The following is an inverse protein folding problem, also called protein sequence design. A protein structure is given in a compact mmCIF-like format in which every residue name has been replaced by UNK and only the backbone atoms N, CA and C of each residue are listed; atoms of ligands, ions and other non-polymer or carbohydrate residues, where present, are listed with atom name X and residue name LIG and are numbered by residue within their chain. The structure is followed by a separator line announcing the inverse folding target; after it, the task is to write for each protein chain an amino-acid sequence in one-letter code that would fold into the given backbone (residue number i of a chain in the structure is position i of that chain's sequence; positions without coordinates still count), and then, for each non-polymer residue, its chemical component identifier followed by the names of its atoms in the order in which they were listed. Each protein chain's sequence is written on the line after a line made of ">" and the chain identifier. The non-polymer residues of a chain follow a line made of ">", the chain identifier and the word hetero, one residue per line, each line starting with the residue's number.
data_IF_977888764660
#
_entry.id   IF_977888764660
#
_cell.length_a   1.000
_cell.length_b   1.000
_cell.length_c   1.000
_cell.angle_alpha   90.00
_cell.angle_beta   90.00
_cell.angle_gamma   90.00
#
_symmetry.space_group_name_H-M   'P 1'
#
loop_
_entity.id
_entity.type
_entity.pdbx_description
1 polymer ?
#
# COMPACT_ATOMS: atom_id res chain seq x y z
N UNK A 1 11.57 -10.07 7.95
CA UNK A 1 10.58 -10.99 8.32
C UNK A 1 9.46 -9.94 8.31
N UNK A 2 8.31 -9.23 7.17
CA UNK A 2 7.45 -8.46 7.40
C UNK A 2 6.19 -9.61 7.50
N UNK A 3 5.12 -8.97 8.73
CA UNK A 3 4.12 -9.37 8.75
C UNK A 3 2.91 -8.86 8.21
N UNK A 4 2.27 -9.27 6.78
CA UNK A 4 1.34 -8.33 5.91
C UNK A 4 -0.12 -8.63 6.87
N UNK A 5 -0.67 -7.51 7.39
CA UNK A 5 -1.70 -7.78 7.69
C UNK A 5 -2.79 -7.86 6.41
N UNK A 6 -3.43 -8.59 6.18
CA UNK A 6 -4.60 -8.81 5.11
C UNK A 6 -5.77 -8.34 6.02
N UNK A 7 -6.19 -7.58 6.04
CA UNK A 7 -7.93 -7.17 6.35
C UNK A 7 -8.66 -7.34 5.77
N UNK A 8 -9.54 -8.34 6.32
CA UNK A 8 -10.88 -9.09 5.64
C UNK A 8 -12.05 -7.93 5.94
N UNK A 9 -12.55 -7.90 5.09
CA UNK A 9 -13.70 -6.68 5.15
C UNK A 9 -14.52 -7.23 5.66
N UNK A 10 -15.15 -7.58 7.28
CA UNK A 10 -16.01 -7.82 7.75
C UNK A 10 -17.45 -6.63 8.01
N UNK A 11 -18.19 -6.75 7.21
CA UNK A 11 -18.99 -5.39 7.50
C UNK A 11 -20.02 -5.67 8.23
N UNK A 12 -19.90 -5.80 9.77
CA UNK A 12 -20.79 -5.83 11.29
C UNK A 12 -22.11 -4.03 10.53
N UNK A 13 -23.54 -4.71 10.85
CA UNK A 13 -24.31 -3.42 10.97
C UNK A 13 -24.30 -2.70 12.09
N UNK A 14 -24.59 -1.47 12.39
CA UNK A 14 -24.53 -0.52 13.32
C UNK A 14 -25.53 -0.56 14.45
N UNK A 15 -24.53 -1.36 15.29
CA UNK A 15 -25.22 -1.77 16.64
C UNK A 15 -25.46 0.16 17.47
N UNK A 16 -26.73 0.13 17.10
CA UNK A 16 -26.94 2.04 18.07
C UNK A 16 -27.60 0.94 19.25
N UNK A 17 -26.15 1.43 20.36
CA UNK A 17 -26.49 1.82 21.41
C UNK A 17 -27.51 2.86 21.90
N UNK A 18 -28.58 2.82 21.86
CA UNK A 18 -29.14 3.72 23.03
C UNK A 18 -28.88 3.73 24.47
N UNK A 19 -28.24 4.69 24.59
CA UNK A 19 -27.73 4.89 26.25
C UNK A 19 -28.66 5.51 26.55
N UNK A 20 -29.10 5.34 28.12
CA UNK A 20 -30.47 5.47 28.91
C UNK A 20 -30.20 6.47 29.41
N UNK A 21 -31.29 7.68 29.05
CA UNK A 21 -31.70 8.81 29.77
C UNK A 21 -32.06 8.75 31.31
N UNK A 22 -30.94 9.62 32.28
CA UNK A 22 -31.10 9.03 33.59
C UNK A 22 -31.10 10.29 34.30
N UNK A 23 -32.02 11.20 34.60
CA UNK A 23 -32.00 12.13 36.47
C UNK A 23 -31.42 13.50 35.49
N UNK A 24 -32.83 14.26 35.86
CA UNK A 24 -32.46 16.03 35.51
C UNK A 24 -31.23 16.67 36.53
N UNK A 25 -30.36 17.48 35.92
CA UNK A 25 -29.65 18.06 36.61
C UNK A 25 -29.91 19.69 35.30
N UNK A 26 -29.54 20.80 35.52
CA UNK A 26 -29.66 21.38 34.27
C UNK A 26 -28.28 21.64 33.88
N UNK A 27 -27.87 20.80 32.95
CA UNK A 27 -26.51 20.85 32.04
C UNK A 27 -26.05 22.02 31.93
N UNK A 28 -24.64 22.02 32.17
CA UNK A 28 -24.56 23.20 31.65
C UNK A 28 -23.83 22.84 29.71
N UNK A 29 -23.65 21.93 29.75
CA UNK A 29 -23.61 21.00 28.36
C UNK A 29 -24.68 21.69 27.39
N UNK A 30 -25.90 21.89 27.46
CA UNK A 30 -26.72 22.17 26.77
C UNK A 30 -26.60 23.76 26.28
N UNK A 31 -25.97 24.15 26.75
CA UNK A 31 -25.76 25.94 26.82
C UNK A 31 -24.70 26.16 26.22
N UNK A 32 -23.59 25.76 26.16
CA UNK A 32 -22.03 25.73 26.01
C UNK A 32 -21.13 24.84 26.00
N UNK A 33 -20.68 25.33 24.58
CA UNK A 33 -19.56 23.93 24.56
C UNK A 33 -17.96 24.36 24.56
N UNK A 34 -17.40 24.09 25.44
CA UNK A 34 -16.15 24.32 25.52
C UNK A 34 -15.10 23.32 24.87
N UNK A 35 -13.82 23.45 24.33
CA UNK A 35 -12.91 23.03 23.87
C UNK A 35 -11.79 23.74 23.95
N UNK A 36 -10.92 22.44 24.34
CA UNK A 36 -9.12 22.69 24.77
C UNK A 36 -8.35 22.74 23.72
N UNK A 37 -7.17 23.31 23.55
CA UNK A 37 -6.15 23.11 22.89
C UNK A 37 -4.98 22.89 23.78
N UNK A 38 -3.91 22.32 23.86
CA UNK A 38 -3.32 21.38 24.61
C UNK A 38 -1.68 21.24 24.18
N UNK A 39 -0.90 21.92 24.20
CA UNK A 39 0.72 21.73 23.69
C UNK A 39 1.54 22.51 24.76
N UNK A 40 2.85 21.54 25.09
CA UNK A 40 3.84 21.94 25.87
C UNK A 40 4.15 23.13 25.87
N UNK A 41 3.83 24.10 25.22
CA UNK A 41 4.22 25.64 24.93
C UNK A 41 3.27 26.50 25.85
N UNK A 42 2.16 25.96 25.47
CA UNK A 42 0.81 26.35 26.17
C UNK A 42 -0.74 25.79 25.86
N UNK A 43 -1.48 25.63 26.52
CA UNK A 43 -2.50 24.99 27.42
C UNK A 43 -3.59 26.14 27.30
N UNK A 44 -4.67 25.92 26.66
CA UNK A 44 -6.14 27.26 26.46
C UNK A 44 -7.56 26.25 26.75
N UNK A 45 -8.23 27.14 26.80
CA UNK A 45 -9.80 26.73 26.98
C UNK A 45 -10.20 27.75 26.37
N UNK A 46 -11.27 27.75 24.91
CA UNK A 46 -12.36 28.27 24.35
C UNK A 46 -13.83 27.80 24.93
N UNK A 47 -14.55 28.78 25.01
CA UNK A 47 -15.91 28.12 25.12
C UNK A 47 -16.99 28.85 24.64
N UNK A 48 -17.95 28.71 23.82
CA UNK A 48 -18.79 28.88 22.63
C UNK A 48 -20.04 28.58 23.37
N UNK A 49 -20.97 30.30 23.14
CA UNK A 49 -22.20 30.15 23.48
C UNK A 49 -23.75 30.30 22.90
N UNK A 50 -24.66 29.50 22.98
CA UNK A 50 -25.72 29.52 22.38
C UNK A 50 -26.42 30.92 22.17
N UNK A 51 -26.80 31.59 21.37
CA UNK A 51 -27.57 32.96 20.57
C UNK A 51 -28.31 33.50 21.85
N UNK A 52 -29.53 32.16 22.12
CA UNK A 52 -30.56 32.88 23.32
C UNK A 52 -29.56 32.80 24.27
N UNK A 53 -28.31 32.42 24.97
CA UNK A 53 -28.40 32.79 26.36
C UNK A 53 -27.27 33.38 26.22
N UNK A 54 -26.39 33.73 25.39
CA UNK A 54 -24.98 34.62 25.08
C UNK A 54 -25.95 36.40 25.37
N UNK A 55 -26.59 36.92 25.40
CA UNK A 55 -27.63 37.80 25.56
C UNK A 55 -27.49 37.81 26.74
N UNK A 56 -27.95 37.12 27.79
CA UNK A 56 -28.09 36.93 29.47
C UNK A 56 -26.93 36.29 30.43
N UNK A 57 -25.46 36.04 29.77
CA UNK A 57 -24.35 35.98 30.36
C UNK A 57 -24.35 37.03 30.98
N UNK A 58 -24.33 37.50 32.26
CA UNK A 58 -23.99 38.88 32.61
C UNK A 58 -22.33 38.06 33.26
N UNK A 59 -21.84 37.34 33.88
CA UNK A 59 -20.60 36.58 34.32
C UNK A 59 -19.81 35.60 34.04
N UNK A 60 -18.92 34.89 33.67
CA UNK A 60 -17.84 33.43 33.38
C UNK A 60 -16.99 34.03 34.67
N UNK A 61 -16.65 33.11 34.98
CA UNK A 61 -15.62 32.68 36.25
C UNK A 61 -15.32 31.46 36.08
N UNK A 62 -14.08 31.16 36.20
CA UNK A 62 -13.04 30.01 35.95
C UNK A 62 -12.11 30.07 36.82
N UNK A 63 -12.16 28.82 37.65
CA UNK A 63 -11.29 28.46 39.36
C UNK A 63 -10.74 27.29 38.69
N UNK A 64 -9.57 26.71 39.87
CA UNK A 64 -9.38 25.69 39.75
C UNK A 64 -8.91 25.71 41.38
N UNK A 65 -8.96 24.59 42.27
CA UNK A 65 -8.95 24.50 43.60
C UNK A 65 -7.53 24.10 43.48
N UNK A 66 -6.46 24.53 44.06
CA UNK A 66 -5.03 24.14 44.43
C UNK A 66 -5.02 24.22 45.92
N UNK A 67 -5.07 23.02 46.31
CA UNK A 67 -4.82 22.24 48.20
C UNK A 67 -5.31 23.18 49.26
N UNK A 68 -5.41 24.57 49.30
CA UNK A 68 -5.90 25.37 49.97
C UNK A 68 -6.62 26.88 49.79
N UNK A 69 -6.39 27.35 48.18
CA UNK A 69 -7.05 28.47 47.76
C UNK A 69 -7.99 28.41 46.14
N UNK A 70 -9.08 28.62 45.99
CA UNK A 70 -10.02 29.14 45.13
C UNK A 70 -9.15 30.37 44.20
N UNK A 71 -8.16 29.80 43.32
CA UNK A 71 -7.49 30.56 42.31
C UNK A 71 -8.26 30.87 41.23
N UNK A 72 -9.21 32.17 40.94
CA UNK A 72 -9.77 32.24 39.89
C UNK A 72 -9.17 32.61 38.47
N UNK A 73 -8.96 32.42 37.41
CA UNK A 73 -8.34 32.47 36.36
C UNK A 73 -8.77 33.86 35.39
N UNK A 74 -7.64 34.52 35.28
CA UNK A 74 -8.29 36.01 34.86
C UNK A 74 -8.51 35.47 33.17
N UNK A 75 -9.61 35.74 32.55
CA UNK A 75 -10.36 35.85 31.48
C UNK A 75 -9.37 36.48 30.51
N UNK A 76 -8.59 35.80 29.20
CA UNK A 76 -7.85 36.39 28.06
C UNK A 76 -8.25 37.52 27.22
N UNK A 77 -9.49 37.07 26.90
CA UNK A 77 -10.08 37.62 25.77
C UNK A 77 -11.48 37.16 25.63
N UNK A 78 -12.09 38.44 24.94
CA UNK A 78 -13.60 37.68 24.43
C UNK A 78 -13.69 38.18 23.01
N UNK A 79 -14.32 37.19 22.31
CA UNK A 79 -14.52 37.29 20.86
C UNK A 79 -15.09 38.90 20.92
N UNK A 80 -15.28 39.90 19.63
CA UNK A 80 -16.15 41.11 19.47
C UNK A 80 -17.94 40.62 19.41
N UNK A 81 -18.37 39.79 18.68
CA UNK A 81 -19.50 39.06 18.94
C UNK A 81 -19.89 38.96 20.32
N UNK A 82 -19.12 38.97 21.18
CA UNK A 82 -19.21 38.21 22.71
C UNK A 82 -19.50 36.76 22.64
N UNK A 83 -19.41 36.15 22.24
CA UNK A 83 -19.83 34.85 22.18
C UNK A 83 -19.22 33.67 22.34
N UNK A 84 -18.02 33.80 22.52
CA UNK A 84 -16.62 33.10 22.88
C UNK A 84 -15.79 33.84 23.84
N UNK A 85 -15.17 32.84 24.45
CA UNK A 85 -14.10 33.51 25.60
C UNK A 85 -13.08 32.67 25.33
N UNK A 86 -12.29 33.15 26.04
CA UNK A 86 -10.50 32.69 25.86
C UNK A 86 -10.04 32.43 27.24
N UNK A 87 -9.13 31.52 27.10
CA UNK A 87 -8.70 31.33 29.06
C UNK A 87 -6.83 30.66 28.38
N UNK A 88 -6.32 31.16 28.72
CA UNK A 88 -4.75 30.53 27.97
C UNK A 88 -3.69 30.60 29.46
N UNK A 89 -2.53 29.82 29.13
CA UNK A 89 -1.78 29.54 30.25
C UNK A 89 -2.50 28.64 31.27
N UNK A 90 -3.48 28.00 30.81
CA UNK A 90 -3.87 26.48 31.93
C UNK A 90 -2.77 25.78 31.76
N UNK A 91 -2.96 24.94 33.44
CA UNK A 91 -2.50 23.95 33.92
C UNK A 91 -3.47 22.78 33.36
N UNK A 92 -2.27 21.76 32.65
CA UNK A 92 -2.62 20.66 31.71
C UNK A 92 -3.47 19.17 32.84
N UNK A 93 -3.07 19.52 34.17
CA UNK A 93 -3.63 18.63 34.91
C UNK A 93 -4.62 18.88 35.85
N UNK A 94 -4.61 20.04 36.17
CA UNK A 94 -5.69 20.71 36.95
C UNK A 94 -7.20 20.22 36.83
N UNK A 95 -7.85 20.01 37.56
CA UNK A 95 -9.25 20.36 37.26
C UNK A 95 -9.83 21.65 37.40
N UNK A 96 -10.54 22.24 36.87
CA UNK A 96 -11.04 23.33 36.48
C UNK A 96 -12.67 23.72 36.67
N UNK A 97 -13.24 24.61 37.37
CA UNK A 97 -14.90 24.42 37.84
C UNK A 97 -14.88 25.60 37.45
N UNK A 98 -15.82 25.68 35.91
CA UNK A 98 -16.43 26.65 35.56
C UNK A 98 -17.68 27.21 36.12
N UNK A 99 -17.92 28.29 36.22
CA UNK A 99 -19.19 28.82 36.48
C UNK A 99 -19.98 30.24 35.75
N UNK A 100 -20.88 29.98 35.13
CA UNK A 100 -21.55 31.24 34.51
C UNK A 100 -22.64 31.99 35.33
N UNK A 101 -22.69 33.23 35.28
CA UNK A 101 -23.66 33.92 35.79
C UNK A 101 -24.87 34.24 34.95
N UNK A 102 -25.80 34.17 34.91
CA UNK A 102 -26.98 35.07 33.66
C UNK A 102 -27.18 36.58 34.16
N UNK A 103 -27.93 36.77 33.67
CA UNK A 103 -28.81 38.30 34.34
C UNK A 103 -29.96 37.81 35.58
N UNK A 104 -30.63 36.76 35.01
CA UNK A 104 -31.55 36.36 36.41
C UNK A 104 -30.97 35.73 37.45
N UNK A 105 -29.39 36.00 37.89
CA UNK A 105 -28.46 35.41 38.99
C UNK A 105 -28.77 34.09 39.27
N UNK A 106 -29.30 33.87 38.07
CA UNK A 106 -28.92 31.57 37.95
C UNK A 106 -27.52 31.74 37.37
N UNK A 107 -26.83 30.27 38.29
CA UNK A 107 -25.51 30.24 38.11
C UNK A 107 -25.58 28.97 38.11
N UNK A 108 -24.96 28.47 36.78
CA UNK A 108 -24.61 27.10 36.08
C UNK A 108 -23.35 26.95 36.53
N UNK A 109 -22.83 25.43 36.96
CA UNK A 109 -21.55 25.42 36.99
C UNK A 109 -21.05 24.29 36.85
N UNK A 110 -19.98 23.74 36.30
CA UNK A 110 -19.52 22.49 36.10
C UNK A 110 -17.92 22.16 35.80
N UNK A 111 -17.82 21.01 35.66
CA UNK A 111 -16.39 20.58 36.21
C UNK A 111 -15.57 20.23 34.72
N UNK A 112 -14.65 20.92 34.53
CA UNK A 112 -13.80 21.14 33.22
C UNK A 112 -12.04 19.97 33.16
N UNK A 113 -11.96 19.25 33.00
CA UNK A 113 -10.27 18.87 32.52
C UNK A 113 -10.15 18.85 31.16
N UNK A 114 -8.88 19.55 30.69
CA UNK A 114 -8.90 19.81 29.89
C UNK A 114 -8.14 18.55 28.50
N UNK A 115 -7.74 17.68 29.26
CA UNK A 115 -7.34 16.52 28.34
C UNK A 115 -8.44 15.55 27.86
N UNK A 116 -9.85 16.12 28.60
CA UNK A 116 -11.09 15.10 28.13
C UNK A 116 -11.71 16.06 27.02
N UNK A 117 -11.16 17.14 26.87
CA UNK A 117 -12.26 18.49 25.71
C UNK A 117 -11.33 18.47 24.16
N UNK A 118 -10.53 17.81 24.26
CA UNK A 118 -9.54 18.18 23.06
C UNK A 118 -9.97 18.40 21.86
N UNK A 119 -9.54 20.03 21.17
CA UNK A 119 -10.29 20.49 20.10
C UNK A 119 -8.56 20.47 19.12
N UNK A 120 -8.14 19.17 18.48
CA UNK A 120 -6.65 19.13 17.92
C UNK A 120 -6.61 20.74 17.00
N UNK A 121 -5.00 21.55 16.15
CA UNK A 121 -5.44 22.03 15.52
C UNK A 121 -4.91 20.78 13.77
N UNK A 122 -6.35 21.76 13.14
CA UNK A 122 -6.26 20.80 11.82
C UNK A 122 -4.45 20.37 11.23
N UNK A 123 -4.86 18.91 10.63
CA UNK A 123 -3.46 18.62 10.01
C UNK A 123 -3.03 19.45 9.11
N UNK A 124 -2.45 19.32 7.95
CA UNK A 124 -2.02 19.39 6.55
C UNK A 124 -1.58 18.35 6.10
N UNK A 125 -2.12 18.41 4.10
CA UNK A 125 -1.59 17.76 3.00
C UNK A 125 -0.45 18.09 3.15
N UNK A 126 0.98 17.32 3.54
CA UNK A 126 2.12 17.64 3.00
C UNK A 126 2.97 17.30 1.72
N UNK A 127 2.42 16.19 1.17
CA UNK A 127 2.29 15.81 -0.12
C UNK A 127 0.97 15.06 -0.53
N UNK A 128 0.54 14.87 -1.71
CA UNK A 128 -0.20 13.72 -2.26
C UNK A 128 -0.10 13.41 -3.82
N UNK A 129 0.25 12.34 -4.34
CA UNK A 129 0.46 12.05 -5.63
C UNK A 129 0.36 10.61 -6.05
N UNK A 130 0.46 10.67 -7.24
CA UNK A 130 -0.17 9.39 -7.93
C UNK A 130 0.90 9.41 -8.63
N UNK A 131 1.76 8.29 -8.18
CA UNK A 131 3.32 7.60 -8.60
C UNK A 131 2.85 6.26 -9.17
N UNK A 132 3.17 6.57 -10.43
CA UNK A 132 2.99 5.24 -12.08
C UNK A 132 3.32 4.31 -11.71
N UNK A 133 5.03 4.39 -11.30
CA UNK A 133 5.60 3.27 -11.37
C UNK A 133 5.28 1.84 -10.21
N UNK A 134 4.33 2.60 -9.26
CA UNK A 134 3.85 1.18 -8.00
C UNK A 134 2.30 1.49 -8.14
N UNK A 135 1.60 1.80 -9.60
CA UNK A 135 0.25 1.98 -9.88
C UNK A 135 -0.26 2.70 -8.37
N UNK A 136 -0.49 3.67 -7.62
CA UNK A 136 -0.75 3.98 -6.46
C UNK A 136 -0.27 5.34 -5.99
N UNK A 137 -1.57 6.00 -4.96
CA UNK A 137 -1.26 7.38 -4.89
C UNK A 137 -1.13 7.32 -3.49
N UNK A 138 0.21 8.29 -3.03
CA UNK A 138 0.93 8.32 -1.99
C UNK A 138 0.07 9.69 -1.13
N UNK A 139 -0.11 9.67 0.05
CA UNK A 139 -0.35 10.85 0.69
C UNK A 139 0.28 11.02 2.28
N UNK A 140 0.58 11.93 2.35
CA UNK A 140 1.60 12.21 3.55
C UNK A 140 0.68 13.14 4.37
N UNK A 141 0.57 13.36 5.82
CA UNK A 141 0.05 14.32 6.68
C UNK A 141 0.92 14.51 7.30
N UNK A 142 1.07 15.97 7.69
CA UNK A 142 1.29 16.45 8.81
C UNK A 142 1.14 17.31 10.05
N UNK A 143 1.71 17.56 11.20
CA UNK A 143 0.54 17.84 12.36
C UNK A 143 1.31 18.51 13.29
N UNK A 144 1.39 20.01 13.93
CA UNK A 144 1.70 20.71 15.03
C UNK A 144 1.80 20.17 16.29
N UNK A 145 2.09 18.60 16.27
CA UNK A 145 2.35 17.81 17.75
C UNK A 145 3.46 17.12 17.65
N UNK A 146 4.62 17.13 16.88
CA UNK A 146 5.48 16.58 16.55
C UNK A 146 6.38 16.74 18.14
N UNK A 147 6.52 15.51 18.76
CA UNK A 147 7.08 16.18 20.41
C UNK A 147 6.37 16.54 21.51
N UNK A 148 5.23 16.65 21.12
CA UNK A 148 4.33 17.21 22.03
C UNK A 148 3.38 16.22 22.55
N UNK A 149 2.44 16.97 23.37
CA UNK A 149 1.70 16.13 24.67
C UNK A 149 0.72 14.75 23.21
N UNK A 150 0.03 15.65 22.19
CA UNK A 150 -0.73 14.75 21.21
C UNK A 150 0.25 13.79 20.14
N UNK A 151 1.63 13.58 19.78
CA UNK A 151 2.18 13.01 19.59
C UNK A 151 1.58 11.82 19.21
N UNK A 152 2.09 10.92 18.30
CA UNK A 152 1.38 9.74 17.93
C UNK A 152 -0.04 9.40 18.36
N UNK A 153 -0.79 10.22 18.97
CA UNK A 153 -1.69 10.07 20.01
C UNK A 153 -3.56 10.42 19.51
N UNK A 154 -3.36 11.05 18.08
CA UNK A 154 -4.42 10.92 16.79
C UNK A 154 -4.58 10.14 16.31
N UNK A 155 -5.59 9.71 15.59
CA UNK A 155 -6.38 9.60 14.54
C UNK A 155 -6.88 10.68 13.60
N UNK A 156 -6.00 10.01 11.89
CA UNK A 156 -6.70 10.88 11.28
C UNK A 156 -7.38 10.59 10.38
N UNK A 157 -8.71 11.21 10.42
CA UNK A 157 -9.79 10.99 8.95
C UNK A 157 -9.52 11.94 7.91
N UNK A 158 -9.31 11.06 6.50
CA UNK A 158 -8.72 11.63 5.41
C UNK A 158 -10.23 11.54 4.41
N UNK A 159 -10.53 12.53 3.95
CA UNK A 159 -11.64 12.46 2.89
C UNK A 159 -10.60 12.69 1.43
N UNK A 160 -11.24 11.54 0.49
CA UNK A 160 -10.62 12.01 -0.63
C UNK A 160 -12.02 11.74 -1.64
N UNK A 161 -11.94 12.51 -2.30
CA UNK A 161 -12.96 12.95 -3.35
C UNK A 161 -12.59 13.34 -4.98
N UNK A 162 -13.28 12.72 -5.84
CA UNK A 162 -12.70 12.32 -7.03
C UNK A 162 -14.14 11.90 -7.76
N UNK A 163 -14.12 12.31 -9.20
CA UNK A 163 -15.72 12.13 -10.35
C UNK A 163 -16.83 12.09 -9.29
N UNK A 164 -16.84 12.92 -8.04
CA UNK A 164 -18.65 12.98 -7.45
C UNK A 164 -18.85 11.62 -6.34
N UNK A 165 -17.50 10.63 -6.44
CA UNK A 165 -17.13 10.27 -5.38
C UNK A 165 -16.78 10.39 -3.75
N UNK A 166 -16.71 10.20 -2.91
CA UNK A 166 -16.51 10.91 -1.69
C UNK A 166 -16.14 9.55 -0.44
N UNK A 167 -15.04 9.27 -0.64
CA UNK A 167 -14.04 8.16 0.49
C UNK A 167 -13.67 8.46 1.47
N UNK A 168 -13.81 7.76 2.90
CA UNK A 168 -13.57 8.42 3.90
C UNK A 168 -12.69 7.44 4.11
N UNK A 169 -11.85 7.73 5.18
CA UNK A 169 -10.88 6.25 6.04
C UNK A 169 -10.19 7.25 7.12
N UNK A 170 -10.17 5.85 8.41
CA UNK A 170 -9.82 6.89 9.80
C UNK A 170 -8.64 5.63 9.58
N UNK A 171 -7.03 6.51 9.85
CA UNK A 171 -5.69 5.77 10.04
C UNK A 171 -4.62 6.52 10.90
N UNK A 172 -4.17 5.70 11.73
CA UNK A 172 -2.97 6.06 13.00
C UNK A 172 -2.12 6.27 12.49
N UNK A 173 -1.34 6.15 11.23
CA UNK A 173 -0.05 7.25 11.02
C UNK A 173 -0.45 7.95 9.92
N UNK A 174 0.57 9.37 9.62
CA UNK A 174 0.25 10.22 8.93
C UNK A 174 0.84 9.91 7.63
N UNK A 175 0.69 8.64 6.86
CA UNK A 175 0.98 8.24 5.63
C UNK A 175 -0.46 7.19 5.52
N UNK A 176 -0.87 7.55 4.16
CA UNK A 176 -1.72 7.11 3.13
C UNK A 176 -1.60 6.39 2.32
N UNK A 177 -1.08 4.85 1.20
CA UNK A 177 -1.01 4.78 0.08
C UNK A 177 -2.57 3.93 -0.18
N UNK A 178 -2.88 4.06 -0.85
CA UNK A 178 -4.31 4.36 -1.83
C UNK A 178 -4.05 3.64 -3.54
N UNK A 179 -4.13 1.75 -3.07
CA UNK A 179 -3.53 1.65 -4.91
C UNK A 179 -4.77 2.26 -5.77
N UNK A 180 -3.87 1.98 -7.08
CA UNK A 180 -5.19 3.01 -7.92
C UNK A 180 -5.81 1.98 -8.43
N UNK A 181 -6.11 0.85 -8.13
CA UNK A 181 -7.33 0.10 -8.29
C UNK A 181 -8.81 0.49 -8.25
N UNK A 182 -8.43 1.11 -6.47
CA UNK A 182 -9.40 2.09 -5.74
C UNK A 182 -9.77 3.33 -6.50
N UNK A 183 -9.14 4.04 -7.40
CA UNK A 183 -8.86 5.18 -7.91
C UNK A 183 -9.06 4.93 -9.49
N UNK A 184 -9.88 6.19 -9.97
CA UNK A 184 -10.39 6.23 -11.43
C UNK A 184 -9.20 6.43 -12.43
N UNK A 185 -9.25 6.50 -13.36
CA UNK A 185 -8.14 6.56 -14.32
C UNK A 185 -8.50 7.60 -14.78
N UNK A 186 -7.53 8.56 -14.73
CA UNK A 186 -7.18 10.51 -15.63
C UNK A 186 -8.33 10.98 -15.00
N UNK A 187 -8.78 11.22 -13.35
CA UNK A 187 -9.38 11.67 -12.36
C UNK A 187 -8.54 12.06 -11.60
N UNK A 188 -9.37 14.12 -11.06
CA UNK A 188 -8.64 14.72 -10.17
C UNK A 188 -9.26 14.53 -8.78
N UNK A 189 -8.65 14.17 -8.48
CA UNK A 189 -9.03 13.46 -6.50
C UNK A 189 -8.47 15.02 -5.64
N UNK A 190 -9.23 15.38 -4.84
CA UNK A 190 -9.08 16.40 -3.83
C UNK A 190 -9.34 15.64 -2.47
N UNK A 191 -8.03 15.62 -1.59
CA UNK A 191 -7.73 15.27 -0.54
C UNK A 191 -7.69 15.92 0.59
N UNK A 192 -8.00 15.92 1.70
CA UNK A 192 -8.43 16.50 3.06
C UNK A 192 -8.43 15.71 4.11
N UNK A 193 -7.96 16.47 4.99
CA UNK A 193 -7.41 15.20 6.38
C UNK A 193 -8.22 16.23 7.75
N UNK A 194 -8.70 15.60 9.09
CA UNK A 194 -8.86 16.13 10.04
C UNK A 194 -7.95 14.93 11.08
N UNK A 195 -7.70 15.78 12.40
CA UNK A 195 -7.51 14.48 13.22
C UNK A 195 -8.54 14.68 14.88
N UNK A 196 -8.04 13.93 15.19
CA UNK A 196 -8.72 13.41 16.88
C UNK A 196 -8.14 12.77 17.53
N UNK A 197 -8.15 13.43 18.89
CA UNK A 197 -7.17 12.45 20.16
C UNK A 197 -7.61 10.99 19.98
N UNK A 198 -6.80 10.06 20.14
CA UNK A 198 -7.14 8.79 20.20
C UNK A 198 -6.45 8.32 21.53
N UNK A 199 -7.02 7.58 22.41
CA UNK A 199 -5.93 6.93 24.14
C UNK A 199 -7.26 7.26 24.74
N UNK A 200 -6.50 6.30 26.02
CA UNK A 200 -7.24 6.89 27.06
C UNK A 200 -7.06 7.64 28.04
N UNK A 201 -6.28 8.54 27.59
CA UNK A 201 -5.21 9.64 28.83
C UNK A 201 -6.36 10.82 27.76
N UNK A 202 -6.39 10.80 26.75
CA UNK A 202 -6.32 12.53 26.05
C UNK A 202 -7.76 11.67 25.02
N UNK A 203 -8.71 12.86 25.05
CA UNK A 203 -10.15 12.65 24.67
C UNK A 203 -10.78 14.41 24.23
N UNK A 204 -11.32 14.21 23.16
CA UNK A 204 -12.02 15.10 22.76
C UNK A 204 -12.38 15.33 21.70
N UNK A 205 -12.50 16.14 20.50
CA UNK A 205 -13.39 16.32 19.37
C UNK A 205 -12.67 15.95 18.31
N UNK A 206 -13.30 15.99 16.72
CA UNK A 206 -12.77 16.24 15.59
C UNK A 206 -12.24 17.99 15.62
N UNK A 207 -10.53 18.10 14.83
CA UNK A 207 -10.24 19.33 14.50
C UNK A 207 -11.09 19.41 13.10
N UNK A 208 -11.12 20.81 13.16
CA UNK A 208 -11.53 21.03 11.42
C UNK A 208 -11.16 20.66 10.50
N UNK A 209 -11.04 20.57 9.34
CA UNK A 209 -10.42 19.86 8.01
C UNK A 209 -9.45 20.72 7.29
N UNK A 210 -8.09 19.85 7.10
CA UNK A 210 -7.09 20.67 6.61
C UNK A 210 -8.15 21.13 4.96
N UNK A 211 -6.99 22.33 4.53
CA UNK A 211 -7.08 22.66 2.90
C UNK A 211 -6.99 21.71 2.17
N UNK A 212 -7.83 21.43 1.26
CA UNK A 212 -7.89 20.26 0.31
C UNK A 212 -6.47 20.62 -0.74
N UNK A 213 -5.85 19.52 -0.73
CA UNK A 213 -4.77 19.37 -1.79
C UNK A 213 -5.38 17.97 -2.91
N UNK A 214 -4.90 18.63 -3.97
CA UNK A 214 -5.51 17.99 -5.88
C UNK A 214 -4.08 17.14 -6.03
N UNK A 215 -4.65 16.15 -6.49
CA UNK A 215 -3.31 14.90 -7.32
C UNK A 215 -4.32 14.89 -8.43
N UNK A 216 -3.82 14.03 -9.50
CA UNK A 216 -4.39 13.75 -10.78
C UNK A 216 -4.05 11.75 -11.14
N UNK A 217 -4.75 11.20 -11.33
CA UNK A 217 -4.19 9.76 -11.82
C UNK A 217 -4.06 10.00 -13.08
N UNK A 218 -3.18 9.26 -13.38
CA UNK A 218 -3.05 8.96 -15.07
C UNK A 218 -4.44 7.58 -15.55
N UNK A 219 -4.17 8.37 -16.74
CA UNK A 219 -4.61 6.64 -17.29
C UNK A 219 -3.76 5.90 -17.43
N UNK A 220 -4.33 4.54 -17.17
CA UNK A 220 -3.54 3.02 -17.17
C UNK A 220 -3.06 2.85 -18.33
N UNK A 221 -2.14 3.20 -18.88
CA UNK A 221 -1.10 2.32 -19.62
C UNK A 221 -1.52 0.89 -19.09
N UNK A 222 -1.89 -0.01 -19.13
CA UNK A 222 -1.88 -1.23 -19.26
C UNK A 222 -0.75 -1.27 -19.72
N UNK A 223 0.46 -2.05 -18.49
CA UNK A 223 2.08 -2.31 -18.55
C UNK A 223 1.61 -3.20 -19.56
N UNK A 224 2.18 -2.88 -21.29
CA UNK A 224 2.86 -4.02 -21.74
C UNK A 224 3.52 -4.62 -20.94
N UNK A 225 2.68 -5.86 -20.52
CA UNK A 225 3.27 -7.14 -20.13
C UNK A 225 4.18 -7.39 -20.92
N UNK A 226 5.73 -7.19 -20.43
CA UNK A 226 6.74 -7.95 -20.44
C UNK A 226 6.52 -9.05 -19.61
N UNK A 227 5.48 -9.70 -19.70
CA UNK A 227 5.09 -10.96 -19.46
C UNK A 227 6.45 -12.28 -20.51
N UNK A 228 6.54 -13.33 -20.21
CA UNK A 228 7.99 -13.72 -20.89
C UNK A 228 7.21 -13.94 -22.33
N UNK A 229 7.95 -13.66 -22.78
CA UNK A 229 7.44 -13.42 -24.60
C UNK A 229 6.98 -14.62 -24.92
N UNK A 230 5.63 -14.78 -24.68
CA UNK A 230 5.31 -16.34 -24.90
C UNK A 230 5.75 -16.96 -26.30
N UNK A 231 5.56 -16.02 -27.08
CA UNK A 231 6.04 -16.25 -28.63
C UNK A 231 7.35 -16.41 -28.55
N UNK A 232 8.36 -15.88 -27.70
CA UNK A 232 9.95 -16.35 -27.97
C UNK A 232 9.92 -17.53 -27.30
N UNK A 233 9.38 -17.53 -25.78
CA UNK A 233 9.54 -19.30 -25.68
C UNK A 233 9.11 -20.27 -26.84
N UNK A 234 7.49 -20.38 -27.14
CA UNK A 234 7.12 -21.43 -28.47
C UNK A 234 8.42 -21.34 -29.33
N UNK A 235 8.78 -20.16 -29.83
CA UNK A 235 9.67 -20.24 -30.55
C UNK A 235 11.13 -20.75 -30.17
N UNK A 236 11.59 -20.50 -28.90
CA UNK A 236 12.83 -21.52 -28.75
C UNK A 236 12.05 -22.86 -28.69
N UNK A 237 11.05 -23.57 -27.51
CA UNK A 237 10.97 -24.63 -27.73
C UNK A 237 10.32 -25.18 -29.08
N UNK A 238 10.17 -24.87 -29.80
CA UNK A 238 9.54 -25.53 -31.77
C UNK A 238 11.14 -25.54 -32.30
N UNK A 239 12.03 -24.46 -32.22
CA UNK A 239 13.53 -24.72 -32.67
C UNK A 239 14.09 -25.91 -31.58
N UNK A 240 14.15 -26.01 -30.69
CA UNK A 240 14.41 -27.53 -29.90
C UNK A 240 13.75 -28.53 -29.82
N UNK A 241 12.89 -28.61 -30.78
CA UNK A 241 12.06 -30.09 -30.75
C UNK A 241 12.26 -30.19 -32.59
N UNK A 242 12.46 -29.65 -33.09
CA UNK A 242 12.80 -29.85 -34.49
C UNK A 242 14.94 -30.35 -34.38
N UNK A 243 15.58 -29.40 -33.50
CA UNK A 243 16.72 -29.94 -33.24
C UNK A 243 16.58 -31.87 -32.84
N UNK A 244 15.73 -31.96 -31.72
CA UNK A 244 15.83 -33.30 -31.27
C UNK A 244 15.72 -33.85 -32.45
N UNK A 245 14.44 -33.51 -33.30
CA UNK A 245 13.61 -34.77 -34.21
C UNK A 245 14.94 -34.98 -34.92
N UNK A 246 15.53 -33.91 -36.06
CA UNK A 246 16.63 -34.19 -36.78
C UNK A 246 18.14 -34.96 -36.42
N UNK A 247 18.67 -34.46 -35.16
CA UNK A 247 19.48 -35.78 -34.13
C UNK A 247 18.59 -37.37 -34.33
N UNK A 248 17.48 -37.50 -33.91
CA UNK A 248 16.77 -38.83 -33.59
C UNK A 248 16.63 -39.03 -35.32
N UNK A 249 16.25 -38.62 -36.17
CA UNK A 249 16.46 -39.16 -37.87
C UNK A 249 17.91 -39.34 -37.95
N UNK A 250 18.82 -38.56 -37.93
CA UNK A 250 20.12 -38.65 -38.19
C UNK A 250 20.84 -40.14 -37.46
N UNK A 251 20.59 -40.00 -35.86
CA UNK A 251 20.82 -41.42 -35.20
C UNK A 251 20.35 -42.62 -35.74
N UNK A 252 19.01 -42.81 -36.08
CA UNK A 252 18.28 -43.98 -36.83
C UNK A 252 18.56 -44.18 -38.46
N UNK A 253 18.89 -43.25 -39.06
CA UNK A 253 19.46 -43.34 -40.33
C UNK A 253 21.17 -43.67 -40.12
N UNK A 254 21.94 -43.56 -39.09
CA UNK A 254 23.27 -44.52 -39.04
C UNK A 254 22.99 -45.31 -38.64
N UNK A 255 22.21 -45.85 -37.70
CA UNK A 255 22.02 -47.63 -37.40
C UNK A 255 21.35 -48.36 -38.28
N UNK A 256 20.39 -48.16 -39.28
CA UNK A 256 20.16 -48.68 -39.66
C UNK A 256 20.64 -48.82 -41.56
N UNK A 257 21.21 -47.73 -41.64
CA UNK A 257 21.67 -47.54 -43.00
C UNK A 257 23.22 -48.06 -43.00
N UNK A 258 24.38 -48.42 -42.12
CA UNK A 258 25.06 -48.79 -41.92
C UNK A 258 25.16 -50.32 -41.49
N UNK A 259 23.60 -50.96 -40.90
CA UNK A 259 23.82 -52.46 -40.76
C UNK A 259 23.35 -52.88 -42.15
N UNK A 260 22.56 -52.43 -43.17
CA UNK A 260 21.98 -52.21 -44.80
C UNK A 260 23.32 -52.49 -45.35
N UNK A 261 24.12 -51.15 -45.50
CA UNK A 261 25.39 -51.24 -46.47
C UNK A 261 26.47 -52.17 -46.28
N UNK A 262 26.75 -52.49 -44.53
CA UNK A 262 28.35 -52.58 -44.22
C UNK A 262 27.89 -54.16 -43.53
N UNK A 263 27.41 -55.41 -43.55
CA UNK A 263 27.18 -56.92 -43.10
C UNK A 263 28.61 -56.75 -42.86
N UNK A 264 28.47 -56.75 -41.33
CA UNK A 264 29.93 -57.78 -40.49
C UNK A 264 30.66 -58.52 -41.33
N UNK A 265 31.67 -58.08 -42.38
CA UNK A 265 32.53 -58.84 -43.25
C UNK A 265 32.79 -60.50 -42.29
N UNK A 266 32.58 -61.37 -42.87
CA UNK A 266 32.65 -63.07 -41.97
C UNK A 266 34.17 -63.00 -42.36
N UNK A 267 35.10 -63.49 -41.02
CA UNK A 267 36.47 -64.03 -40.75
C UNK A 267 36.93 -64.45 -42.00
N UNK A 268 37.46 -63.82 -42.77
CA UNK A 268 38.46 -64.35 -43.68
C UNK A 268 39.57 -65.76 -43.84
N UNK A 269 39.76 -66.02 -42.80
CA UNK A 269 40.35 -67.10 -42.05
C UNK A 269 39.98 -68.20 -42.64
N UNK A 270 38.86 -68.98 -42.31
CA UNK A 270 37.58 -70.05 -42.52
C UNK A 270 37.38 -70.29 -44.06
N UNK A 271 37.39 -69.32 -45.36
CA UNK A 271 37.42 -69.12 -46.40
C UNK A 271 38.30 -69.14 -47.29
N UNK A 272 39.27 -68.38 -46.34
CA UNK A 272 40.75 -68.73 -47.67
C UNK A 272 41.72 -70.17 -47.57
N UNK A 273 41.35 -71.26 -46.22
CA UNK A 273 41.62 -72.23 -45.88
C UNK A 273 40.88 -73.64 -47.15
N UNK A 274 39.89 -73.19 -47.47
CA UNK A 274 39.31 -74.25 -48.07
C UNK A 274 39.34 -73.97 -49.60
N UNK A 275 40.16 -72.82 -49.98
CA UNK A 275 40.47 -72.42 -51.18
C UNK A 275 42.12 -73.20 -51.85
N UNK A 276 42.88 -72.78 -50.83
CA UNK A 276 44.13 -73.18 -50.74
C UNK A 276 44.70 -74.84 -50.67
N UNK A 277 44.30 -75.69 -52.08
CA UNK A 277 44.64 -76.49 -52.42
C UNK A 277 46.08 -76.48 -52.63
N UNK A 278 47.06 -77.29 -51.73
CA UNK A 278 49.04 -77.02 -51.40
C UNK A 278 48.87 -77.90 -52.85
N UNK A 279 49.74 -77.19 -53.70
CA UNK A 279 50.57 -78.11 -54.96
C UNK A 279 51.59 -79.17 -54.50
N UNK A 280 51.30 -80.25 -55.16
CA UNK A 280 52.42 -81.56 -54.74
C UNK A 280 53.65 -80.92 -55.76
N UNK A 281 54.94 -81.42 -55.29
CA UNK A 281 56.10 -80.90 -55.54
C UNK A 281 56.38 -81.12 -57.19
N UNK A 282 57.64 -79.80 -57.59
CA UNK A 282 58.23 -80.02 -58.43
C UNK A 282 57.02 -78.93 -60.22
N UNK A 283 58.45 -77.42 -60.17
CA UNK A 283 57.84 -76.68 -61.04
C UNK A 283 58.59 -77.44 -62.38
N UNK A 284 57.81 -77.02 -63.65
CA UNK A 284 58.06 -77.36 -64.86
C UNK A 284 57.64 -76.15 -65.60
N UNK A 285 58.72 -74.84 -65.79
CA UNK A 285 58.81 -73.85 -66.45
C UNK A 285 58.80 -74.42 -67.91
N UNK A 286 57.97 -74.31 -68.86
CA UNK A 286 58.13 -73.67 -70.42
C UNK A 286 57.43 -73.10 -71.10
N UNK A 287 57.58 -71.48 -71.21
CA UNK A 287 56.58 -71.02 -71.63
C UNK A 287 56.33 -71.24 -73.15
N UNK A 288 54.99 -71.46 -73.50
CA UNK A 288 54.55 -71.94 -75.09
C UNK A 288 54.25 -70.42 -75.38
N UNK A 289 54.78 -70.01 -76.55
CA UNK A 289 54.20 -68.65 -77.05
C UNK A 289 53.35 -69.10 -78.24
N UNK A 290 53.15 -69.65 -78.26
CA UNK A 290 51.87 -70.04 -79.67
C UNK A 290 50.05 -69.81 -78.60
N UNK A 291 50.44 -69.54 -77.28
CA UNK A 291 49.04 -69.51 -76.75
C UNK A 291 48.50 -68.18 -76.57
N UNK A 292 49.08 -67.23 -77.44
CA UNK A 292 49.17 -65.52 -77.14
C UNK A 292 48.92 -65.18 -78.54
N UNK A 293 48.24 -66.13 -79.61
CA UNK A 293 47.93 -65.51 -80.99
C UNK A 293 46.84 -65.31 -81.03
N UNK A 294 45.58 -65.48 -80.22
CA UNK A 294 44.05 -65.31 -80.63
C UNK A 294 43.58 -64.08 -79.84
N UNK A 295 44.62 -62.79 -79.69
CA UNK A 295 43.98 -61.40 -79.16
C UNK A 295 44.34 -60.81 -80.14
N UNK A 296 43.02 -60.45 -81.29
CA UNK A 296 42.94 -59.49 -82.34
C UNK A 296 43.72 -58.01 -81.53
N UNK A 297 44.41 -57.29 -81.62
CA UNK A 297 44.81 -56.20 -81.43
C UNK A 297 44.47 -55.12 -82.44
N UNK A 298 43.07 -54.39 -82.21
CA UNK A 298 42.96 -52.97 -82.97
C UNK A 298 43.58 -51.73 -82.20
N UNK A 299 44.20 -51.15 -83.19
CA UNK A 299 44.75 -49.99 -83.77
C UNK A 299 43.83 -49.24 -83.23
N UNK A 300 44.13 -47.96 -82.64
CA UNK A 300 42.88 -46.67 -82.57
C UNK A 300 44.01 -45.09 -83.22
N UNK A 301 43.03 -45.27 -84.46
CA UNK A 301 43.52 -43.87 -85.35
C UNK A 301 42.76 -42.78 -84.33
#
# INVERSE_FOLDING_TARGET
>A
MAVFLVIAFISFPPSVLAESGSGSDDSLDDFVNCTSQMTMAQNSLACHFDEGIAADVKRIQIFFSDSLKRNCVKLSNRTEDGKTFHYVNLNPVSVYNICITLKSKMKLCDHIKLKDIIKPFPPWIANATFVKSINAAEIRIETHYANDYLDRKLVFQVEIRGNGTVQKTDILYQSLRVEGKYLEPNTLYHVRARAKPQGDYFQGFWSDWSDPVAFRTTKLEVPEKGGPNILLYVLIISVVVLLLITIVVVVQWSTEIKASIWPSIPNPKNTLGHMYKKPGKDPVTSFNPEAFRDLPIHSVD
#
